data_IF_731290802169
#
_entry.id   IF_731290802169
#
_cell.length_a   1.000
_cell.length_b   1.000
_cell.length_c   1.000
_cell.angle_alpha   90.00
_cell.angle_beta   90.00
_cell.angle_gamma   90.00
#
_symmetry.space_group_name_H-M   'P 1'
#
loop_
_entity.id
_entity.type
_entity.pdbx_description
1 polymer ?
#
# COMPACT_ATOMS: atom_id res chain seq x y z
N UNK A 1 7.45 -30.02 -20.63
CA UNK A 1 7.52 -29.62 -19.04
C UNK A 1 6.30 -28.75 -18.78
N UNK A 2 5.40 -29.44 -18.68
CA UNK A 2 4.16 -28.03 -18.35
C UNK A 2 4.69 -26.52 -17.85
N UNK A 3 4.46 -25.73 -18.15
CA UNK A 3 4.90 -24.13 -17.79
C UNK A 3 4.41 -24.25 -16.21
N UNK A 4 5.21 -23.84 -15.22
CA UNK A 4 4.71 -23.79 -13.71
C UNK A 4 4.14 -22.40 -13.57
N UNK A 5 2.94 -21.91 -13.70
CA UNK A 5 1.67 -21.04 -12.93
C UNK A 5 1.76 -20.37 -11.70
N UNK A 6 2.63 -19.09 -11.61
CA UNK A 6 2.57 -18.21 -10.32
C UNK A 6 1.55 -17.17 -10.51
N UNK A 7 0.85 -17.07 -9.43
CA UNK A 7 -0.05 -15.78 -9.29
C UNK A 7 0.62 -14.98 -8.13
N UNK A 8 0.86 -13.87 -8.55
CA UNK A 8 0.69 -12.78 -7.50
C UNK A 8 0.35 -12.14 -7.45
N UNK A 9 -0.69 -12.02 -6.16
CA UNK A 9 -1.41 -11.31 -5.68
C UNK A 9 -1.29 -9.84 -5.40
N UNK A 10 -0.68 -8.84 -7.01
CA UNK A 10 -1.11 -7.67 -7.28
C UNK A 10 -1.48 -7.39 -8.32
N UNK A 11 -1.99 -5.95 -8.86
CA UNK A 11 -2.19 -5.25 -10.46
C UNK A 11 -1.33 -5.87 -11.06
N UNK A 12 -1.43 -6.04 -12.60
CA UNK A 12 -0.03 -5.87 -13.09
C UNK A 12 0.97 -4.98 -13.42
N UNK A 13 0.93 -3.84 -13.31
CA UNK A 13 1.57 -3.20 -12.75
C UNK A 13 2.46 -2.93 -12.08
N UNK A 14 2.17 -2.87 -10.55
CA UNK A 14 2.97 -3.55 -9.85
C UNK A 14 3.69 -4.50 -9.44
N UNK A 15 3.27 -5.71 -10.09
CA UNK A 15 4.06 -6.92 -10.04
C UNK A 15 4.63 -6.94 -11.04
N UNK A 16 4.78 -6.00 -12.33
CA UNK A 16 5.65 -6.33 -13.61
C UNK A 16 7.19 -6.43 -13.12
N UNK A 17 7.99 -6.19 -12.35
CA UNK A 17 9.54 -6.22 -12.12
C UNK A 17 9.56 -7.98 -11.47
N UNK A 18 8.58 -8.25 -10.62
CA UNK A 18 8.83 -10.09 -10.72
C UNK A 18 8.26 -10.86 -11.55
N UNK A 19 7.26 -10.32 -12.16
CA UNK A 19 6.79 -11.38 -12.94
C UNK A 19 7.79 -11.32 -14.27
N UNK A 20 8.32 -10.21 -14.82
CA UNK A 20 9.19 -10.65 -15.78
C UNK A 20 10.49 -11.36 -14.79
N UNK A 21 11.12 -11.09 -13.65
CA UNK A 21 12.08 -12.03 -13.08
C UNK A 21 11.59 -13.79 -13.24
N UNK A 22 9.97 -14.10 -13.41
CA UNK A 22 10.01 -15.08 -12.94
C UNK A 22 9.61 -15.93 -14.52
N UNK A 23 9.37 -14.71 -15.55
CA UNK A 23 9.71 -15.39 -16.65
C UNK A 23 11.04 -15.98 -16.90
N UNK A 24 12.36 -14.97 -16.67
CA UNK A 24 13.40 -15.77 -16.96
C UNK A 24 13.45 -17.21 -15.99
N UNK A 25 12.56 -17.29 -15.00
CA UNK A 25 13.39 -18.62 -14.18
C UNK A 25 12.26 -19.40 -14.78
N UNK A 26 11.46 -19.39 -16.27
CA UNK A 26 10.95 -20.43 -16.51
C UNK A 26 9.23 -20.88 -15.73
N UNK A 27 8.79 -19.73 -15.59
CA UNK A 27 7.25 -19.79 -14.44
C UNK A 27 6.20 -19.16 -15.65
N UNK A 28 5.20 -19.07 -15.62
CA UNK A 28 4.09 -18.44 -15.88
C UNK A 28 3.56 -17.65 -15.19
N UNK A 29 3.76 -16.51 -14.98
CA UNK A 29 3.38 -15.49 -14.29
C UNK A 29 1.95 -15.10 -14.27
N UNK A 30 1.06 -15.00 -13.62
CA UNK A 30 -0.75 -14.36 -13.29
C UNK A 30 -0.42 -13.45 -12.20
N UNK A 31 -1.19 -12.77 -12.58
CA UNK A 31 -1.44 -11.57 -11.74
C UNK A 31 -2.97 -11.54 -11.19
N UNK A 32 -3.29 -10.82 -9.39
CA UNK A 32 -4.44 -10.96 -9.52
C UNK A 32 -4.49 -10.03 -8.65
N UNK A 33 -5.60 -8.86 -8.81
CA UNK A 33 -6.25 -7.74 -8.30
C UNK A 33 -7.16 -8.05 -7.15
N UNK A 34 -6.61 -8.20 -5.71
CA UNK A 34 -7.88 -8.60 -4.79
C UNK A 34 -8.35 -7.56 -4.35
N UNK A 35 -7.75 -6.24 -4.13
CA UNK A 35 -8.40 -5.23 -3.50
C UNK A 35 -8.11 -4.46 -3.94
N UNK A 36 -8.70 -3.26 -3.99
CA UNK A 36 -8.55 -2.02 -4.61
C UNK A 36 -9.00 -0.77 -3.91
N UNK A 37 -8.39 0.49 -4.17
CA UNK A 37 -8.59 1.42 -3.07
C UNK A 37 -9.79 2.34 -4.28
N UNK A 38 -10.81 2.53 -2.86
CA UNK A 38 -12.13 2.85 -3.09
C UNK A 38 -11.88 4.43 -2.38
N UNK A 39 -12.69 5.25 -3.43
CA UNK A 39 -13.30 6.80 -2.20
C UNK A 39 -14.09 6.31 -1.32
N UNK A 40 -14.49 6.63 -0.17
CA UNK A 40 -15.22 6.53 1.03
C UNK A 40 -16.76 7.35 0.74
N UNK A 41 -18.05 6.34 1.10
CA UNK A 41 -19.16 7.01 0.40
C UNK A 41 -19.53 8.44 0.99
N UNK A 42 -19.20 9.25 1.94
CA UNK A 42 -19.11 10.17 2.57
C UNK A 42 -17.35 10.47 2.21
N UNK A 43 -17.75 11.88 0.70
CA UNK A 43 -16.25 12.53 1.01
C UNK A 43 -16.16 13.72 1.54
N UNK A 44 -17.46 14.49 1.92
CA UNK A 44 -16.90 15.88 2.09
C UNK A 44 -15.83 16.36 3.78
N UNK A 45 -15.51 15.19 4.26
CA UNK A 45 -14.49 15.41 5.17
C UNK A 45 -12.93 15.82 4.15
N UNK A 46 -13.12 15.06 3.69
CA UNK A 46 -11.93 14.91 2.60
C UNK A 46 -11.67 16.52 1.78
N UNK A 47 -13.27 16.77 1.51
CA UNK A 47 -12.89 17.96 0.85
C UNK A 47 -12.49 18.93 1.24
N UNK A 48 -13.06 19.15 2.65
CA UNK A 48 -13.14 20.42 3.87
C UNK A 48 -11.49 20.19 4.03
N UNK A 49 -10.54 19.41 4.37
CA UNK A 49 -9.72 19.50 4.69
C UNK A 49 -8.94 19.71 3.37
N UNK A 50 -9.30 19.38 2.25
CA UNK A 50 -8.72 19.95 0.87
C UNK A 50 -8.89 21.82 0.82
N UNK A 51 -9.55 21.99 1.44
CA UNK A 51 -9.97 23.32 1.04
C UNK A 51 -9.24 24.15 2.29
N UNK A 52 -8.89 23.50 3.85
CA UNK A 52 -8.34 23.98 4.83
C UNK A 52 -6.91 24.07 4.40
N UNK A 53 -6.42 22.95 3.79
CA UNK A 53 -5.37 23.29 3.53
C UNK A 53 -4.95 23.99 2.12
N UNK A 54 -5.59 24.01 1.15
CA UNK A 54 -5.38 25.63 0.45
C UNK A 54 -5.45 26.93 0.75
N UNK A 55 -5.93 27.07 2.10
CA UNK A 55 -6.02 28.34 2.56
C UNK A 55 -5.80 28.61 3.68
N UNK A 56 -4.96 27.85 4.54
CA UNK A 56 -4.54 27.79 6.05
C UNK A 56 -4.21 28.86 6.67
N UNK A 57 -4.99 29.28 7.62
CA UNK A 57 -4.95 30.18 8.60
C UNK A 57 -4.62 30.01 9.81
N UNK A 58 -3.44 29.12 9.87
CA UNK A 58 -2.39 28.95 10.97
C UNK A 58 -1.30 27.65 10.64
N UNK A 59 0.03 27.84 11.02
CA UNK A 59 0.64 26.80 10.50
C UNK A 59 0.28 25.48 10.45
N UNK A 60 0.20 24.90 9.61
CA UNK A 60 -0.12 23.30 9.05
C UNK A 60 0.82 22.74 8.11
N UNK A 61 0.24 21.55 8.51
CA UNK A 61 1.27 20.31 7.98
C UNK A 61 -0.08 19.51 7.15
N UNK A 62 0.61 19.39 6.07
CA UNK A 62 -0.56 18.47 5.22
C UNK A 62 0.24 17.01 5.48
N UNK A 63 0.43 15.69 6.22
CA UNK A 63 0.60 14.44 5.85
C UNK A 63 0.38 13.40 5.19
N UNK A 64 0.75 13.13 4.08
CA UNK A 64 0.38 11.99 3.53
C UNK A 64 1.43 10.94 3.46
N UNK A 65 0.62 9.52 3.91
CA UNK A 65 1.23 8.33 4.51
C UNK A 65 1.19 7.36 2.90
N UNK A 66 0.77 7.89 1.90
CA UNK A 66 0.27 6.71 0.51
C UNK A 66 0.24 7.67 -0.44
N UNK A 67 0.59 7.46 -1.50
CA UNK A 67 0.61 7.71 -2.91
C UNK A 67 -1.07 7.60 -3.05
N UNK A 68 -1.75 6.89 -2.54
CA UNK A 68 -3.18 6.41 -2.52
C UNK A 68 -3.81 7.83 -2.17
N UNK A 69 -3.39 7.87 -0.83
CA UNK A 69 -3.54 9.18 -0.57
C UNK A 69 -3.90 10.72 -1.38
N UNK A 70 -3.19 10.84 -1.76
CA UNK A 70 -2.72 11.93 -3.03
C UNK A 70 -3.42 11.62 -3.76
N UNK A 71 -4.02 10.48 -4.72
CA UNK A 71 -5.12 10.20 -5.53
C UNK A 71 -6.24 10.52 -5.10
N UNK A 72 -6.66 10.39 -4.07
CA UNK A 72 -8.28 10.51 -3.20
C UNK A 72 -8.23 12.25 -3.00
N UNK A 73 -7.32 12.78 -2.70
CA UNK A 73 -7.57 14.44 -2.88
C UNK A 73 -7.91 14.69 -4.39
N UNK A 74 -6.69 14.36 -5.50
CA UNK A 74 -7.62 14.84 -6.52
C UNK A 74 -8.80 14.45 -6.80
N UNK A 75 -9.09 12.85 -6.59
CA UNK A 75 -10.43 12.73 -6.65
C UNK A 75 -11.37 13.31 -6.30
N UNK A 76 -11.16 13.97 -5.48
CA UNK A 76 -12.26 14.73 -4.60
C UNK A 76 -12.26 16.34 -4.77
N UNK A 77 -11.28 16.94 -5.21
CA UNK A 77 -10.66 18.14 -5.36
C UNK A 77 -11.89 18.51 -6.54
N UNK A 78 -12.66 20.21 -5.94
CA UNK A 78 -13.68 20.47 -6.54
C UNK A 78 -13.61 21.76 -7.50
N UNK A 79 -11.50 21.72 -7.91
CA UNK A 79 -11.24 22.38 -9.07
C UNK A 79 -10.17 21.73 -9.50
N UNK A 80 -10.23 21.95 -11.04
CA UNK A 80 -8.86 21.53 -11.52
C UNK A 80 -7.06 22.15 -10.89
N UNK A 81 -7.27 23.51 -10.48
CA UNK A 81 -6.27 23.94 -9.70
C UNK A 81 -5.88 23.74 -8.53
N UNK A 82 -6.72 22.90 -8.17
CA UNK A 82 -6.60 22.14 -6.15
C UNK A 82 -4.61 22.06 -6.27
N UNK A 83 -4.21 21.53 -6.84
CA UNK A 83 -2.49 21.02 -6.87
C UNK A 83 -1.61 22.82 -6.79
N UNK A 84 -1.89 23.30 -7.47
CA UNK A 84 -1.86 24.54 -7.84
C UNK A 84 -1.56 25.65 -6.50
N UNK A 85 -2.55 25.97 -5.71
CA UNK A 85 -2.92 26.50 -4.84
C UNK A 85 -2.76 25.56 -3.47
N UNK A 86 -2.61 24.07 -3.49
CA UNK A 86 -1.54 23.74 -2.46
C UNK A 86 -0.18 24.54 -3.08
N UNK A 87 0.52 24.41 -3.75
CA UNK A 87 1.65 24.31 -4.04
C UNK A 87 2.11 26.29 -3.65
N UNK A 88 1.00 27.05 -3.82
CA UNK A 88 1.08 28.23 -3.63
C UNK A 88 0.80 29.13 -2.38
N UNK A 89 0.85 27.87 -1.44
CA UNK A 89 -0.22 28.64 -0.25
C UNK A 89 1.92 27.58 0.61
N UNK A 90 2.20 27.08 -0.05
CA UNK A 90 3.33 27.08 0.53
C UNK A 90 4.69 28.00 0.30
N UNK A 91 5.69 28.00 0.79
CA UNK A 91 6.03 27.32 2.13
C UNK A 91 5.98 27.73 3.31
N UNK A 92 4.89 28.78 3.32
CA UNK A 92 3.97 29.09 4.78
C UNK A 92 2.58 29.87 4.39
N UNK A 93 1.81 29.68 5.27
CA UNK A 93 1.51 28.88 5.80
C UNK A 93 1.58 27.28 5.76
N UNK A 94 1.39 26.98 4.96
CA UNK A 94 1.46 25.37 4.86
C UNK A 94 2.79 24.74 4.23
N UNK A 95 2.76 23.61 4.80
CA UNK A 95 4.12 22.93 4.60
C UNK A 95 3.86 21.49 4.62
N UNK A 96 3.94 20.57 3.31
CA UNK A 96 3.74 18.99 2.78
C UNK A 96 4.82 17.67 3.49
N UNK A 97 4.26 16.98 4.17
CA UNK A 97 5.13 16.52 4.38
C UNK A 97 4.93 14.67 3.93
N UNK A 98 5.59 13.90 3.63
CA UNK A 98 5.13 12.56 2.34
C UNK A 98 5.80 11.74 3.14
N UNK A 99 5.25 10.55 2.95
CA UNK A 99 6.37 9.09 3.95
C UNK A 99 7.30 8.55 3.14
N UNK A 100 7.07 8.79 1.97
CA UNK A 100 8.49 8.49 1.22
C UNK A 100 8.30 9.08 0.01
N UNK A 101 9.34 8.14 -1.06
CA UNK A 101 9.77 8.36 -2.73
C UNK A 101 8.66 8.56 -3.00
N UNK A 102 7.90 7.81 -2.75
CA UNK A 102 6.48 7.37 -3.70
C UNK A 102 5.73 8.07 -3.02
N UNK A 103 5.29 8.10 -2.47
CA UNK A 103 4.41 9.62 -1.66
C UNK A 103 4.66 10.78 -2.76
N UNK A 104 6.16 11.19 -2.60
CA UNK A 104 6.34 12.40 -3.05
C UNK A 104 6.39 12.32 -4.67
N UNK A 105 6.61 12.01 -5.18
CA UNK A 105 6.59 11.15 -6.74
C UNK A 105 5.00 11.28 -6.90
N UNK A 106 3.89 10.77 -6.36
CA UNK A 106 2.67 11.19 -6.71
C UNK A 106 2.45 12.54 -7.03
N UNK A 107 3.20 13.48 -5.72
CA UNK A 107 2.33 14.60 -5.56
C UNK A 107 3.49 15.52 -6.84
N UNK A 108 4.31 15.26 -6.87
CA UNK A 108 5.02 15.80 -8.04
C UNK A 108 4.67 15.87 -9.29
N UNK A 109 3.66 14.54 -9.48
CA UNK A 109 2.85 14.05 -10.93
C UNK A 109 2.17 15.16 -11.20
N UNK A 110 1.11 15.84 -9.87
CA UNK A 110 0.46 16.69 -9.94
C UNK A 110 1.19 18.43 -9.61
N UNK A 111 2.72 18.30 -10.03
CA UNK A 111 3.35 19.71 -9.79
C UNK A 111 3.19 20.02 -8.26
N UNK A 112 3.37 19.20 -7.48
CA UNK A 112 3.07 19.72 -5.97
C UNK A 112 4.36 19.31 -5.16
N UNK A 113 5.00 20.57 -4.60
CA UNK A 113 6.49 20.15 -3.92
C UNK A 113 6.17 19.37 -2.48
N UNK A 114 6.96 18.84 -1.69
CA UNK A 114 8.04 18.41 -0.86
C UNK A 114 8.02 18.93 0.32
N UNK A 115 7.80 19.53 1.55
CA UNK A 115 9.02 20.04 2.46
C UNK A 115 9.45 19.40 2.91
N UNK A 116 8.85 17.75 3.58
CA UNK A 116 9.80 16.76 4.46
C UNK A 116 9.57 15.60 3.98
N UNK A 117 10.61 14.59 3.89
CA UNK A 117 10.64 13.22 3.38
C UNK A 117 11.51 12.26 4.55
N UNK A 118 11.32 11.32 5.52
CA UNK A 118 12.10 10.80 5.94
C UNK A 118 13.22 10.04 5.14
N UNK A 119 14.86 10.59 5.36
CA UNK A 119 15.76 9.53 4.50
C UNK A 119 15.71 8.40 5.65
N UNK A 120 15.71 7.88 6.22
CA UNK A 120 15.84 6.60 7.16
C UNK A 120 14.65 5.49 7.04
N UNK A 121 13.55 5.83 7.30
CA UNK A 121 12.60 4.90 7.14
C UNK A 121 11.07 5.57 6.88
N UNK A 122 10.78 4.98 5.11
CA UNK A 122 9.64 5.30 5.01
C UNK A 122 8.10 5.03 5.59
N UNK A 123 8.20 5.39 6.65
CA UNK A 123 6.98 4.91 7.58
C UNK A 123 6.55 5.88 8.77
N UNK A 124 5.06 5.59 9.41
CA UNK A 124 4.83 6.97 10.44
C UNK A 124 5.83 7.06 11.46
N UNK A 125 6.69 5.94 12.32
CA UNK A 125 7.52 6.09 13.02
C UNK A 125 8.75 7.05 12.62
N UNK A 126 9.04 6.23 11.50
CA UNK A 126 10.35 7.63 11.20
C UNK A 126 9.78 8.99 10.49
N UNK A 127 8.78 9.18 9.89
CA UNK A 127 8.17 10.69 10.10
C UNK A 127 8.37 11.31 11.51
N UNK A 128 7.77 10.16 12.21
CA UNK A 128 8.17 11.19 13.68
C UNK A 128 9.13 11.31 14.24
N UNK A 129 10.41 9.99 14.01
CA UNK A 129 11.75 10.24 14.71
C UNK A 129 12.45 11.45 13.90
N UNK A 130 12.49 11.92 12.75
CA UNK A 130 12.70 12.95 11.96
C UNK A 130 12.07 13.94 11.85
N UNK A 131 10.83 13.74 12.63
CA UNK A 131 9.87 15.07 12.06
C UNK A 131 10.80 16.64 12.32
N UNK A 132 10.82 17.51 11.50
CA UNK A 132 11.38 18.75 11.61
C UNK A 132 10.73 19.54 13.01
N UNK A 133 11.62 19.60 14.05
CA UNK A 133 11.49 20.67 15.31
C UNK A 133 10.94 22.16 14.78
N UNK A 134 10.10 22.48 14.48
CA UNK A 134 9.24 23.67 14.86
C UNK A 134 9.87 24.44 13.42
N UNK A 135 8.54 25.15 12.57
CA UNK A 135 8.65 25.66 11.95
C UNK A 135 8.98 27.26 12.14
N UNK A 136 10.61 27.35 12.01
CA UNK A 136 11.00 28.54 12.48
C UNK A 136 10.75 29.52 11.25
N UNK A 137 9.93 30.18 11.29
CA UNK A 137 9.33 31.34 10.40
C UNK A 137 10.17 31.94 10.04
N UNK A 138 10.95 32.28 8.89
CA UNK A 138 12.21 33.12 8.09
C UNK A 138 12.03 34.77 8.66
N UNK A 139 13.18 34.95 9.26
CA UNK A 139 12.11 36.57 9.81
C UNK A 139 11.71 36.81 11.09
N UNK A 140 11.77 35.73 11.86
CA UNK A 140 11.22 36.02 12.85
C UNK A 140 12.10 35.58 14.40
N UNK A 141 13.63 35.37 14.13
CA UNK A 141 14.39 35.34 14.94
C UNK A 141 14.13 35.87 16.26
N UNK A 142 13.90 35.15 17.55
CA UNK A 142 14.05 35.93 18.78
C UNK A 142 12.75 36.39 18.82
N UNK A 143 11.85 36.71 18.33
CA UNK A 143 10.71 37.06 18.61
C UNK A 143 9.51 35.88 18.40
N UNK A 144 8.68 36.16 20.00
CA UNK A 144 7.62 35.20 21.07
C UNK A 144 6.75 35.19 19.12
N UNK A 145 6.01 34.42 18.74
CA UNK A 145 4.93 34.64 18.14
C UNK A 145 3.79 35.20 18.50
N UNK A 146 3.21 35.67 18.10
CA UNK A 146 2.05 36.61 18.30
C UNK A 146 1.05 35.38 18.92
N UNK A 147 0.46 36.34 20.46
CA UNK A 147 -0.52 35.14 21.03
C UNK A 147 -1.70 34.85 20.10
N UNK A 148 -1.74 35.47 18.81
CA UNK A 148 -2.98 34.91 18.47
C UNK A 148 -2.68 33.72 17.54
N UNK A 149 -1.42 33.47 17.21
CA UNK A 149 -1.94 32.42 16.17
C UNK A 149 -2.00 30.85 17.20
N UNK A 150 -3.22 29.91 16.41
CA UNK A 150 -3.60 29.14 17.13
C UNK A 150 -2.84 27.90 17.12
N UNK A 151 -2.91 27.03 18.02
CA UNK A 151 -1.81 25.45 18.26
C UNK A 151 -1.93 24.77 16.18
N UNK A 152 -0.19 24.94 16.33
CA UNK A 152 -0.19 24.30 14.71
C UNK A 152 -1.17 22.83 14.40
N UNK A 153 -1.62 22.83 13.16
CA UNK A 153 -2.58 21.52 12.76
C UNK A 153 -1.42 20.56 11.72
N UNK A 154 -2.29 19.62 12.34
CA UNK A 154 -1.86 18.31 11.04
C UNK A 154 -3.00 17.92 10.30
N UNK A 155 -3.13 17.74 9.01
CA UNK A 155 -3.90 17.22 8.21
C UNK A 155 -3.27 15.94 8.10
N UNK A 156 -4.27 14.70 7.78
CA UNK A 156 -3.54 13.55 7.83
C UNK A 156 -5.34 12.84 6.99
N UNK A 157 -5.15 12.77 5.80
CA UNK A 157 -5.92 11.90 4.67
C UNK A 157 -5.01 11.19 4.89
N UNK A 158 -5.75 9.51 5.41
CA UNK A 158 -5.76 8.66 5.87
C UNK A 158 -6.50 7.35 5.40
N UNK A 159 -5.80 5.94 5.01
CA UNK A 159 -7.11 4.71 4.59
C UNK A 159 -8.17 4.78 6.17
N UNK A 160 -9.01 4.23 5.66
CA UNK A 160 -9.73 3.57 7.07
C UNK A 160 -9.21 2.49 8.17
N UNK A 161 -8.06 2.00 7.49
CA UNK A 161 -7.12 1.15 8.60
C UNK A 161 -5.55 1.36 8.56
N UNK A 162 -5.33 2.50 8.89
CA UNK A 162 -4.32 3.49 8.98
C UNK A 162 -4.41 3.50 10.56
N UNK A 163 -2.46 2.94 10.72
CA UNK A 163 -2.38 2.96 12.55
C UNK A 163 -2.72 4.57 12.72
N UNK A 164 -2.75 4.49 14.40
CA UNK A 164 -2.86 5.87 14.50
C UNK A 164 -1.55 6.34 15.44
N UNK A 165 -0.26 5.96 14.85
CA UNK A 165 0.91 6.12 14.95
C UNK A 165 1.55 7.91 14.94
N UNK A 166 1.09 7.72 14.06
CA UNK A 166 1.46 9.03 13.40
C UNK A 166 0.52 10.70 13.95
N UNK A 167 -0.81 9.75 14.38
CA UNK A 167 -1.95 10.78 15.12
C UNK A 167 -1.33 11.35 16.65
N UNK A 168 -1.15 10.12 16.82
CA UNK A 168 -0.77 10.04 18.64
C UNK A 168 0.31 10.95 18.58
N UNK A 169 1.93 10.35 17.67
CA UNK A 169 3.09 11.28 17.77
C UNK A 169 3.02 12.32 17.59
N UNK A 170 2.25 13.01 16.83
CA UNK A 170 2.54 14.72 15.98
C UNK A 170 1.23 15.30 17.65
N UNK A 171 0.42 14.66 18.09
CA UNK A 171 -0.20 15.15 19.18
C UNK A 171 0.49 15.24 20.10
N UNK A 172 1.31 14.53 20.56
CA UNK A 172 2.14 14.94 22.04
C UNK A 172 3.24 15.88 21.53
N UNK A 173 4.07 15.99 19.85
CA UNK A 173 4.67 17.54 19.95
C UNK A 173 3.66 18.74 19.69
N UNK A 174 2.59 18.54 19.78
CA UNK A 174 1.49 19.80 19.78
C UNK A 174 1.03 20.10 19.13
N UNK A 175 0.57 19.44 18.04
CA UNK A 175 -0.18 19.94 16.86
C UNK A 175 -1.97 19.25 17.37
N UNK A 176 -2.67 19.78 16.51
CA UNK A 176 -3.65 19.71 16.61
C UNK A 176 -3.85 19.16 15.64
N UNK A 177 -4.42 17.89 15.32
CA UNK A 177 -4.34 16.82 14.28
C UNK A 177 -5.75 16.51 13.84
N UNK A 178 -5.91 16.91 12.66
CA UNK A 178 -7.47 16.15 11.83
C UNK A 178 -7.11 15.12 10.96
N UNK A 179 -7.56 14.26 11.20
CA UNK A 179 -7.74 12.91 10.41
C UNK A 179 -8.96 12.83 9.81
N UNK A 180 -8.97 12.82 8.26
CA UNK A 180 -10.03 12.05 7.08
C UNK A 180 -9.83 11.33 6.82
N UNK A 181 -10.70 10.43 5.99
CA UNK A 181 -10.58 9.38 5.70
C UNK A 181 -10.34 9.79 3.92
N UNK A 182 -9.64 8.86 3.79
CA UNK A 182 -9.30 9.51 2.00
C UNK A 182 -9.45 8.47 1.60
N UNK A 183 -9.41 6.93 1.63
CA UNK A 183 -10.03 5.96 1.37
C UNK A 183 -9.71 4.96 1.89
N UNK A 184 -10.34 3.64 0.97
CA UNK A 184 -11.02 2.41 1.61
C UNK A 184 -10.32 1.71 0.66
N UNK A 185 -9.27 0.37 1.27
CA UNK A 185 -9.24 -1.00 0.68
C UNK A 185 -10.32 -2.01 0.59
N UNK A 186 -10.61 -2.17 -0.91
CA UNK A 186 -12.52 -2.68 -0.60
C UNK A 186 -11.86 -3.76 -1.69
N UNK A 187 -12.84 -5.52 -1.40
CA UNK A 187 -12.97 -6.36 -2.95
C UNK A 187 -13.03 -5.85 -4.11
N UNK A 188 -11.98 -5.95 -5.09
CA UNK A 188 -12.19 -5.50 -6.58
C UNK A 188 -13.13 -6.43 -6.84
N UNK A 189 -13.64 -5.65 -8.33
CA UNK A 189 -13.93 -4.03 -8.37
C UNK A 189 -14.40 -3.38 -7.68
N UNK A 190 -13.63 -1.87 -7.08
CA UNK A 190 -14.17 -1.08 -6.06
C UNK A 190 -15.41 -0.07 -6.92
N UNK A 191 -16.01 0.00 -5.98
CA UNK A 191 -17.40 0.81 -6.22
C UNK A 191 -17.34 2.24 -6.84
N UNK A 192 -16.42 2.72 -6.21
CA UNK A 192 -15.83 4.00 -6.43
C UNK A 192 -14.24 4.36 -6.75
N UNK A 193 -13.63 3.52 -7.50
CA UNK A 193 -12.22 3.17 -7.59
C UNK A 193 -11.53 4.80 -7.81
N UNK A 194 -10.37 4.75 -7.26
CA UNK A 194 -9.45 5.79 -7.54
C UNK A 194 -8.49 5.85 -8.42
N UNK A 195 -8.40 6.42 -9.59
CA UNK A 195 -8.16 6.07 -10.89
C UNK A 195 -6.73 5.91 -10.69
N UNK A 196 -6.20 5.21 -10.91
CA UNK A 196 -4.51 5.25 -11.38
C UNK A 196 -4.37 5.43 -12.59
N UNK A 197 -3.34 6.39 -12.58
CA UNK A 197 -2.56 6.57 -14.00
C UNK A 197 -2.42 5.16 -14.77
N UNK A 198 -2.85 5.08 -15.51
CA UNK A 198 -2.80 3.78 -16.31
C UNK A 198 -1.53 3.60 -16.68
N UNK A 199 -0.83 2.13 -16.01
CA UNK A 199 0.19 1.97 -16.31
C UNK A 199 -0.02 0.96 -17.23
N UNK A 200 1.14 1.18 -18.45
CA UNK A 200 1.09 -0.19 -19.90
C UNK A 200 0.84 -1.31 -18.97
N UNK A 201 -0.11 -2.08 -19.58
CA UNK A 201 -0.82 -3.10 -19.11
C UNK A 201 0.84 -4.58 -19.65
N UNK A 202 0.71 -4.81 -18.65
CA UNK A 202 1.72 -5.90 -18.65
C UNK A 202 1.25 -7.01 -19.30
N UNK A 203 2.40 -8.04 -20.13
CA UNK A 203 2.46 -9.23 -20.82
C UNK A 203 1.46 -10.19 -19.37
N UNK A 204 1.68 -10.77 -18.28
CA UNK A 204 0.86 -11.26 -17.72
C UNK A 204 -0.41 -11.34 -17.74
N UNK A 205 -1.12 -12.04 -17.29
CA UNK A 205 -2.43 -12.23 -16.98
C UNK A 205 -3.29 -12.24 -15.81
N UNK A 206 -4.19 -10.90 -16.11
CA UNK A 206 -4.38 -10.38 -14.67
C UNK A 206 -5.93 -11.27 -14.38
N UNK A 207 -6.38 -12.20 -13.68
CA UNK A 207 -7.07 -12.50 -12.96
C UNK A 207 -8.27 -11.58 -11.93
N UNK A 208 -9.28 -12.03 -12.47
CA UNK A 208 -10.35 -11.55 -11.15
C UNK A 208 -10.31 -12.23 -10.05
N UNK A 209 -11.20 -11.28 -9.23
CA UNK A 209 -10.78 -11.98 -7.59
C UNK A 209 -11.53 -13.59 -7.33
N UNK A 210 -12.33 -13.26 -8.39
CA UNK A 210 -13.10 -15.00 -8.40
C UNK A 210 -12.21 -16.01 -9.20
N UNK A 211 -12.11 -15.85 -10.34
CA UNK A 211 -10.95 -16.78 -11.12
C UNK A 211 -9.58 -17.03 -10.64
N UNK A 212 -8.92 -16.02 -9.64
CA UNK A 212 -7.99 -16.37 -8.58
C UNK A 212 -8.19 -17.04 -7.57
N UNK A 213 -9.26 -17.23 -6.62
CA UNK A 213 -9.86 -17.44 -6.43
C UNK A 213 -10.03 -19.28 -6.43
N UNK A 214 -10.63 -19.33 -7.53
CA UNK A 214 -10.94 -20.39 -8.16
C UNK A 214 -9.64 -21.20 -8.56
N UNK A 215 -8.90 -20.58 -9.29
CA UNK A 215 -6.88 -21.05 -9.45
C UNK A 215 -6.37 -21.57 -8.56
N UNK A 216 -7.00 -20.96 -7.15
CA UNK A 216 -6.08 -21.85 -6.17
C UNK A 216 -7.01 -23.12 -5.27
N UNK A 217 -7.98 -22.77 -5.59
CA UNK A 217 -8.81 -24.61 -5.03
C UNK A 217 -8.30 -25.83 -6.31
N UNK A 218 -8.54 -25.11 -7.50
CA UNK A 218 -7.88 -25.74 -8.74
C UNK A 218 -7.17 -27.07 -8.57
N UNK A 219 -5.72 -26.02 -8.09
CA UNK A 219 -4.63 -26.40 -7.69
C UNK A 219 -3.69 -26.46 -9.25
N UNK A 220 -4.18 -25.75 -10.45
CA UNK A 220 -3.58 -25.09 -11.70
C UNK A 220 -2.13 -24.32 -11.51
N UNK A 221 -1.96 -23.68 -9.82
CA UNK A 221 -0.97 -22.96 -9.06
C UNK A 221 0.31 -23.48 -8.62
N UNK A 222 1.41 -23.20 -9.10
CA UNK A 222 2.09 -24.12 -9.00
C UNK A 222 2.92 -23.28 -7.00
N UNK A 223 2.34 -21.98 -6.89
CA UNK A 223 2.79 -21.03 -6.44
C UNK A 223 1.96 -19.69 -6.17
N UNK A 224 1.91 -19.61 -5.26
CA UNK A 224 1.39 -17.88 -4.67
C UNK A 224 2.26 -17.11 -4.13
N UNK A 225 1.99 -15.84 -4.65
CA UNK A 225 3.10 -14.82 -4.12
C UNK A 225 1.85 -13.96 -3.11
N UNK A 226 1.90 -13.94 -1.66
CA UNK A 226 1.32 -13.04 -1.21
C UNK A 226 1.70 -11.85 -0.61
N UNK A 227 1.18 -10.08 -0.98
CA UNK A 227 2.17 -9.47 -0.95
C UNK A 227 1.44 -8.42 0.14
N UNK A 228 0.42 -8.95 0.83
CA UNK A 228 -0.31 -8.45 1.98
C UNK A 228 -1.05 -9.41 2.97
N UNK A 229 -0.77 -9.19 4.43
CA UNK A 229 -2.12 -10.52 5.39
C UNK A 229 -3.93 -9.68 4.63
N UNK A 230 -4.14 -8.61 4.47
CA UNK A 230 -5.53 -8.35 3.45
C UNK A 230 -5.10 -9.03 2.43
N UNK A 231 -4.79 -9.00 1.58
CA UNK A 231 -4.34 -10.00 0.25
C UNK A 231 -4.62 -11.27 0.94
N UNK A 232 -4.14 -12.25 1.93
CA UNK A 232 -4.12 -12.98 1.87
C UNK A 232 -5.24 -14.09 2.37
N UNK A 233 -6.37 -12.88 3.19
CA UNK A 233 -7.54 -13.25 3.65
C UNK A 233 -8.39 -12.82 2.38
N UNK A 234 -8.27 -11.91 1.59
CA UNK A 234 -9.36 -12.28 0.75
C UNK A 234 -9.47 -12.91 -0.48
N UNK A 235 -8.27 -13.80 -0.29
CA UNK A 235 -7.68 -14.93 -1.32
C UNK A 235 -8.84 -16.30 -0.72
N UNK A 236 -8.49 -16.16 0.56
CA UNK A 236 -8.41 -17.68 1.36
C UNK A 236 -9.50 -17.38 2.21
N UNK A 237 -10.50 -16.89 2.62
CA UNK A 237 -11.52 -16.53 3.64
C UNK A 237 -12.62 -16.92 2.72
N UNK A 238 -12.97 -18.45 3.42
CA UNK A 238 -13.95 -18.97 2.43
C UNK A 238 -13.79 -20.16 1.55
N UNK A 239 -11.94 -20.06 1.26
CA UNK A 239 -11.73 -20.92 -0.10
C UNK A 239 -10.71 -21.58 0.39
N UNK A 240 -10.73 -22.86 0.33
CA UNK A 240 -9.95 -24.09 0.53
C UNK A 240 -8.45 -24.21 -0.33
N UNK A 241 -7.57 -23.72 -0.49
CA UNK A 241 -6.42 -23.69 -1.33
C UNK A 241 -6.17 -25.38 -1.75
N UNK A 242 -5.43 -25.76 -2.86
CA UNK A 242 -5.01 -26.78 -3.18
C UNK A 242 -3.73 -27.12 -2.26
N UNK A 243 -3.71 -28.34 -1.72
CA UNK A 243 -2.59 -28.85 -1.07
C UNK A 243 -1.10 -29.12 -1.92
N UNK A 244 -1.23 -29.07 -2.93
CA UNK A 244 0.03 -28.73 -3.70
C UNK A 244 0.59 -27.33 -4.07
N UNK A 245 0.04 -26.15 -3.92
CA UNK A 245 0.12 -24.78 -3.82
C UNK A 245 1.35 -24.44 -3.03
N UNK A 246 2.74 -24.00 -3.55
CA UNK A 246 3.76 -23.25 -2.60
C UNK A 246 3.27 -21.46 -2.49
N UNK A 247 3.03 -22.02 -1.35
CA UNK A 247 3.07 -20.37 -0.83
C UNK A 247 4.05 -19.44 -0.24
N UNK A 248 4.17 -18.12 -0.74
CA UNK A 248 5.43 -17.07 -0.32
C UNK A 248 4.57 -16.09 -0.09
N UNK A 249 5.77 -15.51 1.10
CA UNK A 249 5.03 -14.34 2.05
C UNK A 249 5.88 -13.45 1.41
N UNK A 250 5.56 -12.38 0.87
CA UNK A 250 6.49 -10.63 0.81
C UNK A 250 7.18 -10.28 2.16
N UNK A 251 6.79 -10.93 3.47
CA UNK A 251 7.35 -10.85 4.71
C UNK A 251 7.10 -11.42 5.62
N UNK A 252 7.41 -11.41 6.69
CA UNK A 252 6.68 -11.91 8.33
C UNK A 252 5.20 -11.60 8.37
N UNK A 253 5.05 -10.24 8.52
CA UNK A 253 3.66 -10.22 8.66
C UNK A 253 2.45 -10.99 8.11
N UNK A 254 2.58 -10.97 6.80
CA UNK A 254 1.81 -11.62 5.34
C UNK A 254 2.36 -13.36 5.87
N UNK A 255 3.40 -13.64 6.10
CA UNK A 255 3.85 -15.10 6.42
C UNK A 255 2.67 -15.82 8.10
N UNK A 256 2.75 -14.63 8.67
CA UNK A 256 1.80 -14.41 10.26
C UNK A 256 0.54 -14.97 9.14
N UNK A 257 -0.06 -14.37 8.97
CA UNK A 257 -1.38 -14.53 8.26
C UNK A 257 -1.92 -15.61 7.00
N UNK A 258 -0.98 -15.95 6.92
CA UNK A 258 -0.82 -17.41 6.12
C UNK A 258 -1.18 -18.53 6.99
N UNK A 259 0.39 -18.67 8.01
CA UNK A 259 0.26 -19.59 8.71
C UNK A 259 -0.89 -19.27 9.94
N UNK A 260 -1.99 -18.38 10.13
CA UNK A 260 -2.95 -18.62 10.75
C UNK A 260 -4.66 -19.15 10.22
N UNK A 261 -3.97 -19.48 8.97
CA UNK A 261 -4.77 -20.09 7.86
C UNK A 261 -4.37 -21.61 7.36
N UNK A 262 -3.77 -22.14 8.37
CA UNK A 262 -3.01 -23.68 8.12
C UNK A 262 -1.98 -23.73 6.96
N UNK A 263 -1.48 -22.69 6.83
CA UNK A 263 -0.31 -23.09 5.74
C UNK A 263 0.97 -22.75 6.08
N UNK A 264 1.96 -23.30 5.06
CA UNK A 264 3.50 -23.02 5.67
C UNK A 264 3.83 -22.33 4.75
N UNK A 265 3.97 -21.44 4.39
CA UNK A 265 4.76 -19.92 3.43
C UNK A 265 5.94 -20.17 3.79
N UNK A 266 6.58 -19.60 2.82
CA UNK A 266 8.11 -19.48 2.82
C UNK A 266 7.92 -17.38 2.84
N UNK A 267 8.90 -17.44 3.69
CA UNK A 267 8.58 -15.62 3.69
C UNK A 267 10.08 -15.22 2.86
N UNK A 268 9.79 -14.22 2.10
CA UNK A 268 11.18 -13.63 1.49
C UNK A 268 11.66 -12.73 2.31
N UNK A 269 13.49 -12.90 1.93
CA UNK A 269 14.22 -12.39 3.01
C UNK A 269 13.78 -10.87 2.98
N UNK A 270 13.71 -10.06 1.79
CA UNK A 270 13.32 -8.96 1.67
C UNK A 270 11.86 -8.87 0.98
N UNK A 271 11.32 -7.32 0.92
CA UNK A 271 10.57 -7.40 0.17
C UNK A 271 10.53 -6.66 -1.30
N UNK A 272 11.00 -7.50 -2.13
CA UNK A 272 12.27 -6.84 -3.26
C UNK A 272 11.56 -8.19 -4.55
N UNK A 273 11.59 -7.74 -5.56
CA UNK A 273 11.19 -9.29 -6.38
C UNK A 273 11.95 -10.03 -6.78
N UNK A 274 13.34 -9.66 -6.58
CA UNK A 274 14.35 -10.51 -6.94
C UNK A 274 14.65 -11.97 -5.45
N UNK A 275 14.12 -11.26 -3.80
CA UNK A 275 14.06 -11.94 -3.01
C UNK A 275 12.63 -12.90 -3.34
N UNK A 276 11.68 -12.07 -4.01
CA UNK A 276 10.07 -12.74 -4.02
C UNK A 276 10.39 -13.86 -5.02
N UNK A 277 11.54 -13.85 -5.76
CA UNK A 277 11.41 -15.19 -7.43
C UNK A 277 12.36 -16.34 -6.54
N UNK A 278 13.65 -15.91 -6.00
CA UNK A 278 14.03 -16.86 -5.11
C UNK A 278 13.47 -17.27 -4.00
N UNK A 279 12.69 -17.04 -3.53
CA UNK A 279 11.62 -17.79 -2.35
C UNK A 279 10.46 -18.54 -3.03
N UNK A 280 9.89 -18.42 -4.66
CA UNK A 280 9.54 -19.10 -5.50
C UNK A 280 10.09 -20.27 -5.83
N UNK A 281 11.64 -20.64 -5.84
CA UNK A 281 12.50 -21.16 -6.68
C UNK A 281 12.39 -22.45 -5.55
N UNK A 282 13.09 -21.75 -4.14
CA UNK A 282 13.14 -22.36 -3.08
C UNK A 282 12.06 -23.48 -2.73
N UNK A 283 10.85 -22.49 -2.63
CA UNK A 283 9.86 -23.26 -2.03
C UNK A 283 8.84 -24.31 -2.66
N UNK A 284 9.59 -24.34 -4.69
CA UNK A 284 9.04 -25.20 -5.34
C UNK A 284 10.78 -26.47 -5.52
N UNK A 285 11.22 -25.86 -5.21
CA UNK A 285 12.58 -27.21 -4.82
C UNK A 285 12.68 -28.20 -3.92
N UNK A 286 12.17 -27.76 -2.71
CA UNK A 286 12.11 -28.93 -1.41
C UNK A 286 10.58 -29.53 -1.77
N UNK A 287 9.50 -28.86 -2.38
CA UNK A 287 8.33 -29.94 -2.79
C UNK A 287 8.83 -30.81 -4.10
N UNK A 288 9.78 -30.51 -4.63
CA UNK A 288 10.33 -31.58 -5.41
C UNK A 288 11.22 -32.82 -4.98
N UNK A 289 11.66 -32.69 -3.78
CA UNK A 289 12.43 -33.53 -2.58
C UNK A 289 11.55 -34.31 -1.82
N UNK A 290 10.49 -33.97 -1.23
CA UNK A 290 9.64 -34.68 -0.84
C UNK A 290 8.95 -36.37 -1.08
N UNK A 291 9.16 -37.09 -0.55
CA UNK A 291 8.33 -38.05 -1.22
C UNK A 291 7.13 -38.60 -1.01
N UNK A 292 6.71 -38.78 -2.18
CA UNK A 292 4.96 -38.52 -2.42
C UNK A 292 4.68 -40.11 -1.25
N UNK A 293 3.83 -39.68 -0.57
CA UNK A 293 2.98 -40.11 0.50
C UNK A 293 1.49 -40.98 -0.41
N UNK A 294 2.17 -41.89 -1.04
CA UNK A 294 0.27 -42.97 -2.13
C UNK A 294 0.09 -43.31 -0.70
N UNK A 295 -1.30 -42.52 -0.81
CA UNK A 295 -2.39 -43.24 0.43
C UNK A 295 -2.50 -44.48 -0.68
N UNK A 296 -1.75 -45.53 0.09
CA UNK A 296 -2.99 -46.79 -0.05
C UNK A 296 -3.91 -46.88 0.64
N UNK A 297 -4.54 -47.57 -0.45
CA UNK A 297 -6.32 -47.77 -0.12
C UNK A 297 -6.17 -49.23 0.32
N UNK A 298 -6.36 -49.17 1.46
CA UNK A 298 -6.82 -50.35 2.17
C UNK A 298 -8.38 -50.89 2.38
N UNK A 299 -8.33 -51.75 1.26
CA UNK A 299 -9.52 -52.32 0.93
C UNK A 299 -9.31 -53.39 2.33
N UNK A 300 -10.20 -53.47 3.13
CA UNK A 300 -10.92 -54.67 4.01
C UNK A 300 -11.59 -55.35 3.17
N UNK A 301 -11.50 -57.04 3.50
CA UNK A 301 -12.11 -57.85 2.70
C UNK A 301 -13.25 -58.08 3.95
#
# INVERSE_FOLDING_TARGET
>A
MTPRRVLVTRDSAAARPLAALLRERGYEPCTARLLEASLPLDTEPLREMLREATLPRVPTWLCLTSATAVHALAAVADSPDWSARLDAARPAPLRIAAVGAATAQALAEHGVGVDFVPAETSSAAGMLEEWPERIEEPGLEGRQPPAASGAPRALLPVSALASTTLEEGLRAKGYRVWRARAYDMVPAPAPRPLSRIASEPDDAPELDRTAARAACASGELAAVVVTAPSRAAELLDGNRPSAGTAWIAIGEPTARALRDRGLTPVAAAQPTPEALADAVDHALADRRGAPRTTSHDTTIQ
#
